data_IF_911848218636
#
_entry.id   IF_911848218636
#
_cell.length_a   1.000
_cell.length_b   1.000
_cell.length_c   1.000
_cell.angle_alpha   90.00
_cell.angle_beta   90.00
_cell.angle_gamma   90.00
#
_symmetry.space_group_name_H-M   'P 1'
#
loop_
_entity.id
_entity.type
_entity.pdbx_description
1 polymer ?
#
# COMPACT_ATOMS: atom_id res chain seq x y z
N UNK A 1 -21.91 32.15 -10.40
CA UNK A 1 -20.66 31.37 -10.70
C UNK A 1 -19.94 31.16 -9.12
N UNK A 2 -20.51 29.98 -8.35
CA UNK A 2 -20.13 30.06 -6.75
C UNK A 2 -18.57 29.33 -7.01
N UNK A 3 -18.06 30.18 -6.28
CA UNK A 3 -16.83 29.85 -5.74
C UNK A 3 -16.73 28.61 -4.80
N UNK A 4 -16.70 27.51 -4.80
CA UNK A 4 -16.57 26.80 -4.00
C UNK A 4 -15.65 26.39 -3.42
N UNK A 5 -15.03 27.19 -2.49
CA UNK A 5 -13.82 26.58 -1.63
C UNK A 5 -13.52 24.98 -0.94
N UNK A 6 -13.17 24.45 -1.59
CA UNK A 6 -12.87 23.04 -1.10
C UNK A 6 -11.99 23.28 -0.21
N UNK A 7 -11.46 22.98 1.37
CA UNK A 7 -10.81 22.57 2.01
C UNK A 7 -10.23 21.04 2.36
N UNK A 8 -9.90 20.50 2.19
CA UNK A 8 -9.62 18.94 2.76
C UNK A 8 -8.97 18.57 4.45
N UNK A 9 -9.02 18.00 4.56
CA UNK A 9 -9.15 18.01 6.14
C UNK A 9 -8.41 16.45 6.18
N UNK A 10 -7.05 16.36 6.53
CA UNK A 10 -6.75 14.96 7.15
C UNK A 10 -7.02 14.74 8.47
N UNK A 11 -8.06 13.49 8.08
CA UNK A 11 -8.61 12.74 9.30
C UNK A 11 -7.71 11.36 9.61
N UNK A 12 -6.67 11.13 10.64
CA UNK A 12 -6.42 10.06 11.46
C UNK A 12 -5.43 9.67 10.64
N UNK A 13 -4.51 9.13 11.50
CA UNK A 13 -3.57 7.60 11.19
C UNK A 13 -4.60 6.76 11.05
N UNK A 14 -4.53 5.67 10.22
CA UNK A 14 -4.65 4.05 10.45
C UNK A 14 -3.54 3.16 11.27
N UNK A 15 -3.81 3.37 12.36
CA UNK A 15 -3.04 2.34 13.20
C UNK A 15 -3.01 1.53 13.76
N UNK A 16 -4.53 0.91 13.54
CA UNK A 16 -4.98 -0.64 14.45
C UNK A 16 -4.05 -1.78 14.02
N UNK A 17 -2.92 -1.68 14.69
CA UNK A 17 -2.64 -3.12 15.07
C UNK A 17 -2.76 -3.28 16.34
N UNK A 18 -3.27 -4.18 16.16
CA UNK A 18 -3.98 -5.07 17.11
C UNK A 18 -2.20 -6.33 17.54
N UNK A 19 -2.63 -5.48 19.27
CA UNK A 19 -0.83 -5.88 19.82
C UNK A 19 -1.11 -7.52 20.02
N UNK A 20 0.03 -8.03 19.97
CA UNK A 20 -0.31 -9.38 20.13
C UNK A 20 -0.40 -9.76 21.68
N UNK A 21 -1.46 -10.54 22.00
CA UNK A 21 -2.07 -11.25 23.32
C UNK A 21 -1.08 -11.82 23.42
N UNK A 22 0.26 -11.32 24.84
CA UNK A 22 0.64 -12.14 25.84
C UNK A 22 0.30 -13.59 26.20
N UNK A 23 0.54 -14.84 25.83
CA UNK A 23 -0.35 -16.27 26.25
C UNK A 23 0.58 -16.60 27.18
N UNK A 24 0.67 -16.46 28.47
CA UNK A 24 0.79 -16.70 30.17
C UNK A 24 0.37 -18.31 29.91
N UNK A 25 1.45 -18.74 30.28
CA UNK A 25 1.36 -20.43 29.96
C UNK A 25 0.80 -21.06 30.98
N UNK A 26 0.51 -22.54 30.34
CA UNK A 26 -0.09 -23.66 31.25
C UNK A 26 -0.21 -24.74 30.33
N UNK A 27 0.57 -25.86 30.43
CA UNK A 27 0.32 -27.12 30.06
C UNK A 27 0.45 -27.81 29.19
N UNK A 28 1.88 -28.55 28.72
CA UNK A 28 2.19 -30.02 28.50
C UNK A 28 1.69 -30.61 27.23
N UNK A 29 2.60 -29.92 26.16
CA UNK A 29 2.73 -31.40 24.87
C UNK A 29 1.66 -31.35 24.14
N UNK A 30 2.17 -32.46 22.74
CA UNK A 30 3.90 -32.47 21.97
C UNK A 30 3.78 -31.70 20.67
N UNK A 31 4.85 -31.13 20.29
CA UNK A 31 5.73 -29.91 19.66
C UNK A 31 5.18 -30.62 18.27
N UNK A 32 4.61 -29.77 17.30
CA UNK A 32 4.80 -29.87 15.79
C UNK A 32 5.45 -28.31 15.69
N UNK A 33 6.47 -28.62 14.87
CA UNK A 33 7.92 -27.12 14.75
C UNK A 33 7.08 -27.01 13.84
N UNK A 34 6.76 -25.88 13.62
CA UNK A 34 6.48 -24.64 13.00
C UNK A 34 7.93 -23.70 13.02
N UNK A 35 8.41 -23.45 11.77
CA UNK A 35 9.46 -22.97 11.70
C UNK A 35 9.23 -21.40 11.70
N UNK A 36 10.06 -20.35 12.64
CA UNK A 36 9.22 -19.27 12.17
C UNK A 36 10.14 -18.47 11.02
N UNK A 37 9.69 -18.24 10.38
CA UNK A 37 10.52 -17.76 8.87
C UNK A 37 10.60 -16.34 9.61
N UNK A 38 12.02 -16.21 9.51
CA UNK A 38 13.02 -14.62 9.56
C UNK A 38 12.41 -13.59 9.23
N UNK A 39 12.28 -12.27 9.39
CA UNK A 39 11.96 -11.61 8.65
C UNK A 39 13.00 -11.10 7.03
N UNK A 40 11.76 -10.53 6.32
CA UNK A 40 12.43 -10.61 4.62
C UNK A 40 13.12 -8.88 5.08
N UNK A 41 13.78 -9.19 5.10
CA UNK A 41 15.05 -8.16 4.85
C UNK A 41 15.13 -8.11 3.10
N UNK A 42 14.50 -7.02 2.56
CA UNK A 42 14.83 -7.04 0.79
C UNK A 42 15.90 -6.31 1.25
N UNK A 43 16.78 -6.90 -0.05
CA UNK A 43 18.59 -5.94 -0.15
C UNK A 43 17.77 -4.66 -1.33
N UNK A 44 19.09 -4.06 -0.39
CA UNK A 44 19.16 -2.60 -0.71
C UNK A 44 19.10 -2.29 -2.32
N UNK A 45 18.04 -0.86 -2.54
CA UNK A 45 18.34 -0.28 -4.02
C UNK A 45 18.85 1.00 -4.00
N UNK A 46 20.14 0.77 -3.92
CA UNK A 46 21.41 2.27 -3.88
C UNK A 46 22.01 2.02 -5.07
N UNK A 47 22.05 3.07 -6.21
CA UNK A 47 22.85 3.55 -7.14
C UNK A 47 24.33 3.79 -7.11
N UNK A 48 24.96 2.91 -6.81
CA UNK A 48 26.40 3.44 -7.63
C UNK A 48 27.19 4.66 -6.90
N UNK A 49 28.56 4.80 -6.78
CA UNK A 49 29.41 5.52 -7.36
C UNK A 49 30.99 4.92 -7.30
N UNK A 50 31.81 4.75 -8.07
CA UNK A 50 32.49 3.99 -8.36
C UNK A 50 34.11 4.24 -7.98
N UNK A 51 34.91 3.10 -7.75
CA UNK A 51 36.32 3.79 -8.14
C UNK A 51 36.97 2.11 -8.64
N UNK A 52 37.84 2.11 -9.83
CA UNK A 52 38.10 0.49 -10.35
C UNK A 52 38.99 -0.67 -9.47
N UNK A 53 39.01 -1.40 -9.93
CA UNK A 53 40.11 -2.22 -10.13
C UNK A 53 39.97 -3.94 -10.93
N UNK A 54 40.65 -4.05 -12.38
CA UNK A 54 40.55 -5.15 -13.10
C UNK A 54 40.39 -6.52 -12.35
N UNK A 55 39.80 -7.67 -13.23
CA UNK A 55 40.15 -8.81 -13.00
C UNK A 55 38.96 -9.34 -13.72
N UNK A 56 39.16 -9.89 -14.94
CA UNK A 56 38.35 -10.98 -16.20
C UNK A 56 37.53 -12.22 -14.91
N UNK A 57 36.33 -12.04 -14.89
CA UNK A 57 35.56 -13.30 -15.02
C UNK A 57 33.78 -12.76 -15.56
N UNK A 58 34.09 -13.63 -16.87
CA UNK A 58 32.62 -13.70 -17.69
C UNK A 58 32.16 -14.37 -17.08
N UNK A 59 31.34 -14.33 -15.90
CA UNK A 59 29.55 -15.08 -15.54
C UNK A 59 28.47 -13.65 -15.57
N UNK A 60 28.13 -13.79 -16.59
CA UNK A 60 26.78 -14.01 -16.54
C UNK A 60 25.85 -14.13 -15.73
N UNK A 61 26.05 -13.95 -14.32
CA UNK A 61 25.02 -13.58 -13.42
C UNK A 61 23.87 -12.63 -13.70
N UNK A 62 23.06 -14.09 -14.39
CA UNK A 62 21.35 -13.53 -14.66
C UNK A 62 20.94 -12.86 -12.68
N UNK A 63 21.25 -11.44 -12.74
CA UNK A 63 20.81 -10.98 -11.91
C UNK A 63 19.15 -11.18 -11.50
N UNK A 64 18.15 -11.94 -10.97
CA UNK A 64 17.17 -12.22 -11.38
C UNK A 64 16.20 -10.68 -11.25
N UNK A 65 16.15 -10.68 -12.31
CA UNK A 65 14.74 -9.23 -12.24
C UNK A 65 13.33 -10.01 -11.55
N UNK A 66 13.34 -10.90 -11.57
CA UNK A 66 11.95 -11.79 -11.11
C UNK A 66 11.26 -11.95 -9.50
N UNK A 67 12.01 -11.33 -8.93
CA UNK A 67 11.76 -11.25 -7.39
C UNK A 67 9.92 -11.18 -6.94
N UNK A 68 9.53 -10.14 -8.11
CA UNK A 68 8.09 -9.09 -7.80
C UNK A 68 7.29 -10.19 -8.95
N UNK A 69 7.70 -10.87 -10.39
CA UNK A 69 6.92 -10.88 -11.19
C UNK A 69 6.28 -12.35 -10.51
N UNK A 70 7.22 -12.84 -9.83
CA UNK A 70 7.22 -14.35 -9.10
C UNK A 70 5.90 -13.82 -7.88
N UNK A 71 5.53 -13.47 -7.60
CA UNK A 71 4.72 -13.30 -6.38
C UNK A 71 3.19 -13.48 -6.49
N UNK A 72 2.41 -13.92 -5.78
CA UNK A 72 1.37 -14.36 -5.81
C UNK A 72 0.22 -12.78 -5.71
N UNK A 73 0.62 -12.47 -5.68
CA UNK A 73 -0.59 -10.72 -6.10
C UNK A 73 0.21 -10.04 -7.55
N UNK A 74 1.15 -10.05 -7.88
CA UNK A 74 1.65 -10.38 -8.97
C UNK A 74 0.58 -9.86 -10.34
N UNK A 75 0.20 -10.83 -10.57
CA UNK A 75 -1.07 -11.04 -11.72
C UNK A 75 -2.10 -9.69 -11.50
N UNK A 76 -2.72 -9.52 -10.17
CA UNK A 76 -3.61 -8.65 -10.09
C UNK A 76 -3.19 -7.30 -10.43
N UNK A 77 -2.46 -7.26 -10.36
CA UNK A 77 -1.60 -5.05 -10.70
C UNK A 77 -1.14 -5.46 -11.70
N UNK A 78 -0.45 -6.68 -12.20
CA UNK A 78 1.01 -6.36 -13.51
C UNK A 78 0.68 -5.66 -15.04
N UNK A 79 -0.88 -5.21 -14.87
CA UNK A 79 -0.99 -4.16 -16.01
C UNK A 79 -0.88 -2.94 -15.32
N UNK A 80 -1.04 -2.89 -14.42
CA UNK A 80 -0.70 -1.27 -13.85
C UNK A 80 0.80 -0.77 -13.74
N UNK A 81 1.65 -1.98 -13.08
CA UNK A 81 2.75 -1.74 -12.91
C UNK A 81 3.48 -1.78 -14.04
N UNK A 82 2.97 -2.21 -15.26
CA UNK A 82 3.76 -2.09 -16.66
C UNK A 82 3.04 -0.76 -17.13
N UNK A 83 2.32 -0.25 -16.78
CA UNK A 83 1.55 0.76 -17.40
C UNK A 83 2.16 2.37 -16.59
N UNK A 84 2.15 1.99 -15.23
CA UNK A 84 3.18 3.45 -14.10
C UNK A 84 3.96 3.12 -13.46
N UNK A 85 4.97 3.36 -14.25
CA UNK A 85 6.42 2.70 -13.36
C UNK A 85 6.93 3.59 -12.29
N UNK A 86 6.50 4.07 -12.37
CA UNK A 86 6.58 5.72 -11.08
C UNK A 86 6.28 5.34 -9.78
N UNK A 87 4.77 4.90 -10.10
CA UNK A 87 3.89 4.35 -8.89
C UNK A 87 4.04 2.87 -8.42
N UNK A 88 4.94 2.24 -9.50
CA UNK A 88 4.91 0.68 -9.29
C UNK A 88 5.11 0.18 -7.91
N UNK A 89 6.61 0.57 -7.25
CA UNK A 89 6.75 -0.01 -5.97
C UNK A 89 5.60 0.03 -4.83
N UNK A 90 5.29 1.86 -4.96
CA UNK A 90 4.10 2.03 -3.86
C UNK A 90 2.91 1.38 -4.06
N UNK A 91 2.28 1.08 -5.31
CA UNK A 91 1.14 0.15 -5.56
C UNK A 91 1.27 -1.33 -5.30
N UNK A 92 2.40 -1.99 -5.31
CA UNK A 92 2.49 -3.21 -5.16
C UNK A 92 2.92 -3.32 -4.06
N UNK A 93 3.17 -2.91 -3.19
CA UNK A 93 3.74 -2.98 -1.56
C UNK A 93 2.15 -2.45 -1.07
N UNK A 94 1.71 -1.43 -1.27
CA UNK A 94 0.17 -1.08 -0.92
C UNK A 94 -1.04 -2.53 -1.16
N UNK A 95 -0.97 -2.61 -2.38
CA UNK A 95 -1.81 -3.93 -2.50
C UNK A 95 -1.46 -5.01 -1.66
N UNK A 96 -0.02 -5.32 -1.39
CA UNK A 96 0.19 -6.73 -0.17
C UNK A 96 -0.06 -6.56 1.24
N UNK A 97 -0.11 -4.91 1.19
CA UNK A 97 0.02 -4.61 2.95
C UNK A 97 -1.88 -4.56 3.09
N UNK A 98 -3.11 -4.56 1.87
CA UNK A 98 -4.12 -4.76 1.90
C UNK A 98 -4.54 -5.50 1.82
N UNK A 99 -4.34 -6.53 0.84
CA UNK A 99 -4.33 -7.82 0.94
C UNK A 99 -4.12 -8.81 2.45
N UNK A 100 -2.80 -8.70 2.57
CA UNK A 100 -2.46 -9.71 3.80
C UNK A 100 -2.25 -8.82 5.27
N UNK A 101 -1.99 -7.90 5.42
CA UNK A 101 -1.95 -7.04 6.70
C UNK A 101 -3.48 -6.49 6.94
N UNK A 102 -3.91 -5.70 6.50
CA UNK A 102 -5.04 -5.28 6.53
C UNK A 102 -6.62 -5.73 6.26
N UNK A 103 -6.33 -7.31 5.47
CA UNK A 103 -7.24 -8.09 5.30
C UNK A 103 -8.39 -7.53 4.73
N UNK A 104 -8.62 -6.98 3.07
CA UNK A 104 -9.62 -6.05 2.88
C UNK A 104 -9.80 -6.83 1.66
N UNK A 105 -11.27 -7.34 1.74
CA UNK A 105 -12.14 -8.15 0.54
C UNK A 105 -12.35 -7.56 -0.75
N UNK A 106 -12.67 -8.18 -1.59
CA UNK A 106 -13.02 -8.13 -2.85
C UNK A 106 -12.27 -6.63 -3.62
N UNK A 107 -10.55 -7.27 -3.57
CA UNK A 107 -10.36 -6.24 -4.09
C UNK A 107 -9.74 -5.97 -5.19
N UNK A 108 -9.53 -5.18 -6.00
CA UNK A 108 -9.34 -4.93 -7.31
C UNK A 108 -8.43 -3.46 -7.69
N UNK A 109 -7.84 -3.74 -8.46
CA UNK A 109 -7.28 -2.33 -9.43
C UNK A 109 -7.75 -1.68 -9.80
N UNK A 110 -7.76 -0.12 -9.44
CA UNK A 110 -8.66 0.58 -10.59
C UNK A 110 -7.29 1.88 -11.60
N UNK A 111 -7.34 1.44 -12.88
CA UNK A 111 -6.62 2.63 -13.64
C UNK A 111 -7.59 4.09 -13.64
N UNK A 112 -6.64 5.54 -13.04
CA UNK A 112 -7.27 6.57 -13.35
C UNK A 112 -7.17 7.26 -14.19
N UNK A 113 -6.23 6.74 -15.45
CA UNK A 113 -6.40 6.49 -16.80
C UNK A 113 -5.13 7.37 -17.30
N UNK A 114 -4.52 7.67 -18.20
CA UNK A 114 -3.26 8.27 -18.43
C UNK A 114 -2.20 9.61 -18.45
N UNK A 115 -3.88 10.40 -18.33
CA UNK A 115 -3.62 12.03 -17.90
C UNK A 115 -3.42 12.37 -16.37
N UNK A 116 -3.53 11.21 -15.60
CA UNK A 116 -3.50 10.83 -14.11
C UNK A 116 -2.62 10.39 -13.93
N UNK A 117 -2.26 9.30 -14.60
CA UNK A 117 -0.68 8.26 -14.47
C UNK A 117 -0.46 7.76 -12.78
N UNK A 118 -1.72 7.22 -12.77
CA UNK A 118 -1.91 6.05 -11.65
C UNK A 118 -2.63 5.17 -11.69
N UNK A 119 -3.17 4.06 -10.66
CA UNK A 119 -3.75 3.15 -10.31
C UNK A 119 -4.47 4.17 -8.74
N UNK A 120 -5.64 3.13 -8.55
CA UNK A 120 -6.09 3.18 -6.99
C UNK A 120 -6.50 1.56 -6.57
N UNK A 121 -6.33 1.70 -5.45
CA UNK A 121 -6.76 -0.08 -4.71
C UNK A 121 -8.24 -0.04 -4.76
N UNK A 122 -9.39 -0.46 -4.90
CA UNK A 122 -10.72 -0.22 -4.26
C UNK A 122 -10.97 -2.29 -3.66
N UNK A 123 -11.53 -1.96 -2.08
CA UNK A 123 -12.09 -3.16 -1.67
C UNK A 123 -12.86 -2.80 -0.38
N UNK A 124 -13.09 -3.69 0.16
CA UNK A 124 -14.01 -3.74 1.52
C UNK A 124 -12.97 -3.90 2.86
N UNK A 125 -13.20 -3.03 3.76
CA UNK A 125 -12.33 -2.79 4.92
C UNK A 125 -12.98 -3.95 5.66
N UNK A 126 -11.72 -4.80 6.56
CA UNK A 126 -12.20 -5.65 7.77
C UNK A 126 -12.81 -4.20 8.68
N UNK A 127 -13.87 -5.27 9.29
CA UNK A 127 -14.60 -4.73 10.75
C UNK A 127 -13.90 -4.76 12.09
N UNK A 128 -13.47 -4.32 12.85
CA UNK A 128 -13.22 -4.61 14.07
C UNK A 128 -14.27 -5.80 14.89
N UNK A 129 -12.93 -6.89 15.53
CA UNK A 129 -14.54 -7.29 16.13
C UNK A 129 -15.16 -7.31 16.94
N UNK A 130 -15.16 -5.45 17.71
CA UNK A 130 -15.56 -5.29 19.08
C UNK A 130 -17.06 -4.55 17.72
N UNK A 131 -16.79 -4.28 16.85
CA UNK A 131 -17.82 -4.13 15.42
C UNK A 131 -19.14 -4.92 15.04
N UNK A 132 -18.73 -6.16 15.56
CA UNK A 132 -19.63 -7.23 15.09
C UNK A 132 -18.86 -7.94 14.45
N UNK A 133 -17.19 -8.02 13.67
CA UNK A 133 -16.08 -8.22 12.76
C UNK A 133 -16.94 -8.73 11.16
N UNK A 134 -16.21 -9.28 10.39
CA UNK A 134 -16.71 -8.74 8.89
C UNK A 134 -16.12 -7.65 8.11
N UNK A 135 -16.61 -7.68 7.22
CA UNK A 135 -16.19 -6.56 6.11
C UNK A 135 -17.23 -5.38 6.60
N UNK A 136 -16.62 -4.27 6.18
CA UNK A 136 -17.90 -3.22 5.91
C UNK A 136 -18.78 -3.14 4.23
N UNK A 137 -19.40 -2.45 4.41
CA UNK A 137 -20.63 -2.56 3.75
C UNK A 137 -20.26 -1.54 2.29
N UNK A 138 -19.64 -0.54 2.73
CA UNK A 138 -19.13 0.70 1.55
C UNK A 138 -17.82 0.23 1.07
N UNK A 139 -17.55 0.27 -0.14
CA UNK A 139 -16.40 0.51 -0.69
C UNK A 139 -15.80 1.01 -0.28
N UNK A 140 -13.92 1.14 0.10
CA UNK A 140 -13.07 1.86 0.39
C UNK A 140 -12.41 1.99 -0.84
N UNK A 141 -11.25 3.00 -1.21
CA UNK A 141 -10.38 3.60 -2.27
C UNK A 141 -9.37 3.73 -1.19
N UNK A 142 -7.97 3.27 -1.58
CA UNK A 142 -6.75 3.38 -1.22
C UNK A 142 -6.17 4.04 -2.78
N UNK A 143 -5.29 5.20 -2.47
CA UNK A 143 -4.37 5.70 -3.96
C UNK A 143 -2.98 5.57 -3.32
N UNK A 144 -2.08 4.61 -3.72
CA UNK A 144 -0.74 4.63 -3.17
C UNK A 144 -0.21 5.72 -3.89
N UNK A 145 0.92 6.47 -2.97
CA UNK A 145 1.74 7.63 -3.31
C UNK A 145 3.42 6.66 -2.49
N UNK A 146 4.05 7.04 -2.91
CA UNK A 146 5.86 6.69 -2.67
C UNK A 146 5.84 8.45 -1.23
N UNK A 147 6.55 8.07 -0.25
CA UNK A 147 7.10 9.41 0.49
C UNK A 147 7.94 10.26 -0.72
N UNK A 148 8.78 10.10 -1.56
CA UNK A 148 9.19 10.82 -2.25
C UNK A 148 8.85 11.50 -3.37
N UNK A 149 7.46 11.13 -3.43
CA UNK A 149 6.47 12.00 -4.42
C UNK A 149 5.69 13.03 -3.92
N UNK A 150 5.29 13.72 -5.11
CA UNK A 150 4.90 14.87 -4.82
C UNK A 150 3.88 14.97 -5.61
N UNK A 151 2.18 15.42 -4.44
CA UNK A 151 0.84 15.37 -4.77
C UNK A 151 0.55 16.67 -5.10
N UNK A 152 -0.01 17.31 -6.10
CA UNK A 152 -0.82 18.21 -5.97
C UNK A 152 -2.50 18.29 -5.83
N UNK A 153 -2.87 19.48 -5.34
CA UNK A 153 -4.00 19.45 -4.80
C UNK A 153 -5.30 19.04 -5.59
N UNK A 154 -4.65 19.26 -7.39
CA UNK A 154 -5.16 19.04 -8.66
C UNK A 154 -5.69 17.76 -8.61
N UNK A 155 -4.25 16.68 -8.57
CA UNK A 155 -4.53 15.07 -8.58
C UNK A 155 -5.26 14.57 -7.37
N UNK A 156 -4.97 15.09 -6.25
CA UNK A 156 -6.00 14.14 -5.30
C UNK A 156 -7.79 15.17 -5.62
N UNK A 157 -7.74 16.15 -6.15
CA UNK A 157 -9.50 16.30 -6.42
C UNK A 157 -9.40 15.32 -7.52
N UNK A 158 -8.71 14.95 -8.67
CA UNK A 158 -9.11 14.93 -10.10
C UNK A 158 -9.46 12.74 -9.40
N UNK A 159 -8.45 12.43 -8.09
CA UNK A 159 -8.83 11.23 -7.52
C UNK A 159 -10.27 10.78 -7.43
N UNK A 160 -10.73 12.12 -6.63
CA UNK A 160 -12.22 12.06 -6.18
C UNK A 160 -12.82 11.94 -6.96
N UNK A 161 -12.81 12.93 -8.14
CA UNK A 161 -13.88 12.69 -9.33
C UNK A 161 -14.31 11.25 -10.09
N UNK A 162 -12.75 10.97 -10.10
CA UNK A 162 -12.70 10.02 -11.36
C UNK A 162 -13.09 8.40 -10.61
N UNK A 163 -12.93 8.60 -9.13
CA UNK A 163 -13.59 7.40 -8.48
C UNK A 163 -14.76 7.37 -7.63
N UNK A 164 -15.65 8.43 -7.77
CA UNK A 164 -16.65 9.04 -7.85
C UNK A 164 -16.95 8.44 -5.79
N UNK A 165 -16.12 9.31 -5.48
CA UNK A 165 -16.71 8.80 -3.88
C UNK A 165 -15.59 10.24 -3.27
N UNK A 166 -16.92 10.19 -1.52
CA UNK A 166 -15.83 11.25 -1.01
C UNK A 166 -14.87 10.90 0.02
N UNK A 167 -14.21 9.48 -0.19
CA UNK A 167 -13.44 9.37 1.28
C UNK A 167 -12.56 8.54 0.13
N UNK A 168 -11.28 8.69 0.36
CA UNK A 168 -10.12 7.86 -0.21
C UNK A 168 -8.97 7.93 0.76
N UNK A 169 -8.17 6.65 0.92
CA UNK A 169 -7.12 6.48 1.77
C UNK A 169 -5.71 6.85 0.58
N UNK A 170 -4.91 7.69 1.80
CA UNK A 170 -3.87 8.02 0.91
C UNK A 170 -2.43 7.23 1.35
N UNK A 171 -2.14 6.29 0.79
CA UNK A 171 -1.32 5.19 1.34
C UNK A 171 -0.18 5.60 0.84
N UNK A 172 1.20 6.38 1.72
CA UNK A 172 2.58 6.85 1.86
C UNK A 172 3.31 5.64 2.26
N UNK A 173 4.35 5.12 0.88
CA UNK A 173 4.56 4.16 1.27
C UNK A 173 6.42 4.69 1.30
N UNK A 174 6.86 4.21 2.18
CA UNK A 174 8.46 4.85 2.76
C UNK A 174 9.69 4.23 2.30
N UNK A 175 11.25 4.01 1.52
CA UNK A 175 11.74 3.25 1.37
C UNK A 175 12.00 2.18 1.81
N UNK A 176 11.85 2.34 3.09
CA UNK A 176 11.93 1.23 4.64
C UNK A 176 10.50 -0.13 4.24
N UNK A 177 9.47 0.25 3.81
CA UNK A 177 8.53 -0.58 2.92
C UNK A 177 7.44 -0.57 4.04
N UNK A 178 7.79 0.54 5.20
CA UNK A 178 6.67 0.93 6.04
C UNK A 178 5.27 1.95 5.06
N UNK A 179 4.31 1.68 5.29
CA UNK A 179 3.25 2.17 4.98
C UNK A 179 2.58 3.01 6.25
N UNK A 180 1.86 3.74 5.89
CA UNK A 180 0.98 4.77 6.75
C UNK A 180 -0.70 5.80 5.62
N UNK A 181 -1.59 5.60 6.05
CA UNK A 181 -2.82 5.46 5.48
C UNK A 181 -3.19 7.09 5.91
N UNK A 182 -3.74 8.02 5.44
CA UNK A 182 -4.00 8.93 5.53
C UNK A 182 -5.79 9.44 5.11
N UNK A 183 -6.81 9.17 5.94
CA UNK A 183 -8.10 9.42 5.29
C UNK A 183 -8.29 10.59 4.99
N UNK A 184 -8.42 10.68 3.40
CA UNK A 184 -9.05 12.13 2.97
C UNK A 184 -10.41 12.33 2.57
N UNK A 185 -10.85 12.87 2.80
CA UNK A 185 -12.62 12.95 2.83
C UNK A 185 -12.77 14.86 2.27
N UNK A 186 -13.66 14.84 0.93
CA UNK A 186 -14.00 16.04 0.46
C UNK A 186 -15.20 16.69 1.43
N UNK A 187 -14.96 18.05 1.56
CA UNK A 187 -15.95 19.03 2.19
C UNK A 187 -15.05 19.14 3.41
N UNK A 188 -16.00 20.12 4.38
CA UNK A 188 -15.26 20.51 5.64
C UNK A 188 -15.46 19.42 6.14
N UNK A 189 -14.97 18.90 6.85
CA UNK A 189 -14.77 17.94 8.32
C UNK A 189 -14.27 18.77 9.31
N UNK A 190 -15.48 18.50 10.26
CA UNK A 190 -15.31 19.28 11.40
C UNK A 190 -14.11 18.81 12.61
N UNK A 191 -12.98 19.73 13.20
CA UNK A 191 -12.20 19.40 13.84
C UNK A 191 -12.68 18.34 14.52
N UNK A 192 -11.47 17.25 15.14
CA UNK A 192 -11.96 16.29 16.40
C UNK A 192 -11.91 17.32 17.64
N UNK A 193 -13.30 17.85 18.37
CA UNK A 193 -13.07 18.55 19.77
C UNK A 193 -12.83 17.52 20.70
#
# INVERSE_FOLDING_TARGET
MALSGILMAVVGVMNERVPPKEILGGGAGPKACVGIREPYLCPDFAGRLLVDRDDDHDETADIGHDGMESHPSYPAVAGLLKKYPNSAASLFQTYNDLNYAQEWADMAVVDLGDDFGRGAIRGRRKRGLEDGGGFQDQVSYAMPCSLSEILSFDQLRGAFDRLDTKEIYLAITSEDSSIVYYKLSQGIVKPPV
#
